data_IF_293693316189
#
_entry.id   IF_293693316189
#
_cell.length_a   1.000
_cell.length_b   1.000
_cell.length_c   1.000
_cell.angle_alpha   90.00
_cell.angle_beta   90.00
_cell.angle_gamma   90.00
#
_symmetry.space_group_name_H-M   'P 1'
#
loop_
_entity.id
_entity.type
_entity.pdbx_description
1 polymer ?
#
# COMPACT_ATOMS: atom_id res chain seq x y z
N UNK A 1 1.76 15.90 12.67
CA UNK A 1 1.35 15.24 13.58
C UNK A 1 -0.14 14.92 12.52
N UNK A 2 -0.11 13.20 12.87
CA UNK A 2 -1.07 12.69 11.78
C UNK A 2 -2.51 13.14 12.99
N UNK A 3 -3.60 13.51 11.78
CA UNK A 3 -4.84 14.24 12.31
C UNK A 3 -5.92 12.68 12.46
N UNK A 4 -6.94 12.87 13.12
CA UNK A 4 -8.00 12.34 13.41
C UNK A 4 -8.68 11.81 11.58
N UNK A 5 -8.75 12.76 11.13
CA UNK A 5 -9.43 12.20 9.76
C UNK A 5 -7.86 11.62 8.62
N UNK A 6 -7.30 11.75 8.45
CA UNK A 6 -5.83 11.37 7.92
C UNK A 6 -5.74 9.86 8.55
N UNK A 7 -6.21 9.42 9.95
CA UNK A 7 -6.11 7.69 10.45
C UNK A 7 -7.89 7.41 9.47
N UNK A 8 -8.67 7.92 9.56
CA UNK A 8 -9.83 7.48 9.12
C UNK A 8 -9.12 7.03 7.37
N UNK A 9 -8.76 7.84 7.12
CA UNK A 9 -8.15 7.57 5.51
C UNK A 9 -7.36 6.39 5.04
N UNK A 10 -6.57 6.23 5.88
CA UNK A 10 -5.76 5.34 5.80
C UNK A 10 -6.66 4.04 6.18
N UNK A 11 -7.30 3.90 7.45
CA UNK A 11 -7.88 2.69 7.86
C UNK A 11 -8.82 2.28 6.79
N UNK A 12 -9.39 3.14 5.78
CA UNK A 12 -10.56 2.81 4.68
C UNK A 12 -9.59 2.67 3.53
N UNK A 13 -8.81 2.77 3.37
CA UNK A 13 -8.05 1.93 2.42
C UNK A 13 -7.23 0.78 2.86
N UNK A 14 -6.75 0.77 3.96
CA UNK A 14 -6.66 -0.86 4.77
C UNK A 14 -7.84 -2.07 4.55
N UNK A 15 -9.14 -1.13 4.75
CA UNK A 15 -10.48 -2.17 4.70
C UNK A 15 -10.62 -2.50 3.20
N UNK A 16 -10.27 -1.60 2.63
CA UNK A 16 -10.82 -1.87 0.98
C UNK A 16 -9.92 -2.53 0.47
N UNK A 17 -8.56 -2.40 0.70
CA UNK A 17 -7.25 -3.69 0.41
C UNK A 17 -7.82 -4.74 0.91
N UNK A 18 -8.39 -5.24 2.10
CA UNK A 18 -9.05 -6.51 2.20
C UNK A 18 -10.05 -7.05 1.68
N UNK A 19 -10.71 -6.29 0.21
CA UNK A 19 -11.81 -6.84 -0.59
C UNK A 19 -12.02 -6.45 -2.07
N UNK A 20 -9.99 -6.36 -2.13
CA UNK A 20 -9.82 -7.27 -3.25
C UNK A 20 -8.76 -7.84 -3.74
N UNK A 21 -9.10 -8.44 -4.79
CA UNK A 21 -8.14 -9.71 -4.88
C UNK A 21 -6.38 -9.20 -5.37
N UNK A 22 -6.18 -7.39 -5.51
CA UNK A 22 -5.01 -7.49 -5.93
C UNK A 22 -4.96 -5.48 -5.45
N UNK A 23 -3.64 -4.82 -5.31
CA UNK A 23 -3.93 -3.45 -4.87
C UNK A 23 -3.88 -2.98 -6.20
N UNK A 24 -3.90 -3.10 -7.22
CA UNK A 24 -4.01 -2.54 -8.52
C UNK A 24 -5.56 -1.97 -8.57
N UNK A 25 -6.54 -2.74 -8.39
CA UNK A 25 -7.56 -2.35 -7.78
C UNK A 25 -8.25 -1.34 -7.46
N UNK A 26 -7.65 -0.54 -6.42
CA UNK A 26 -7.70 0.29 -5.20
C UNK A 26 -7.11 1.77 -6.19
N UNK A 27 -8.08 2.58 -5.45
CA UNK A 27 -7.97 4.00 -5.98
C UNK A 27 -6.44 4.69 -5.81
N UNK A 28 -5.66 5.36 -6.44
CA UNK A 28 -4.22 5.92 -6.75
C UNK A 28 -3.66 6.52 -5.47
N UNK A 29 -4.46 7.35 -4.09
CA UNK A 29 -4.57 7.57 -3.04
C UNK A 29 -3.99 6.20 -1.97
N UNK A 30 -4.69 5.09 -2.41
CA UNK A 30 -5.19 4.55 -1.43
C UNK A 30 -4.22 3.54 -1.73
N UNK A 31 -3.32 3.03 -3.32
CA UNK A 31 -2.39 2.05 -3.45
C UNK A 31 -0.93 3.04 -2.88
N UNK A 32 -1.12 3.99 -2.96
CA UNK A 32 0.16 4.63 -2.02
C UNK A 32 0.48 4.20 -0.55
N UNK A 33 -0.85 4.34 0.30
CA UNK A 33 -1.06 4.11 1.36
C UNK A 33 -0.69 2.64 1.84
N UNK A 34 -1.58 1.71 0.95
CA UNK A 34 -1.27 0.41 1.45
C UNK A 34 -0.16 -0.10 1.26
N UNK A 35 0.37 0.40 -0.31
CA UNK A 35 1.83 0.28 -0.49
C UNK A 35 3.14 0.96 0.52
N UNK A 36 3.31 1.60 1.29
CA UNK A 36 3.99 1.80 2.37
C UNK A 36 3.47 1.32 3.35
N UNK A 37 2.50 0.53 3.79
CA UNK A 37 1.92 -0.08 4.85
C UNK A 37 2.57 -1.57 4.68
N UNK A 38 2.37 -2.17 3.20
CA UNK A 38 2.66 -3.68 2.87
C UNK A 38 4.13 -3.76 2.98
N UNK A 39 4.83 -2.86 2.40
CA UNK A 39 6.24 -2.65 2.41
C UNK A 39 6.92 -2.53 3.49
N UNK A 40 6.44 -2.10 4.52
CA UNK A 40 7.09 -1.94 6.06
C UNK A 40 6.86 -3.11 6.96
N UNK A 41 5.50 -3.77 6.40
CA UNK A 41 5.01 -5.40 7.39
C UNK A 41 6.00 -6.27 6.29
N UNK A 42 6.01 -6.48 4.81
CA UNK A 42 7.06 -7.48 4.54
C UNK A 42 8.46 -7.92 4.92
N UNK A 43 8.65 -6.46 5.19
CA UNK A 43 10.11 -6.14 5.63
C UNK A 43 10.53 -6.53 6.91
N UNK A 44 9.42 -6.53 8.09
CA UNK A 44 9.98 -6.93 9.65
C UNK A 44 9.43 -8.22 9.59
N UNK A 45 8.08 -8.58 8.71
CA UNK A 45 7.58 -10.89 8.48
C UNK A 45 7.13 -10.87 7.02
N UNK A 46 8.20 -11.45 6.35
CA UNK A 46 7.94 -11.54 4.81
C UNK A 46 6.87 -13.26 4.46
N UNK A 47 5.62 -12.86 3.90
CA UNK A 47 4.99 -13.79 3.95
C UNK A 47 4.41 -13.91 2.08
N UNK A 48 4.15 -15.29 1.55
CA UNK A 48 4.14 -15.57 0.42
C UNK A 48 2.71 -15.13 -0.58
N UNK A 49 1.63 -14.85 0.64
CA UNK A 49 0.29 -14.37 -0.14
C UNK A 49 -0.03 -12.68 -0.32
N UNK A 50 1.48 -12.16 -0.22
CA UNK A 50 1.45 -10.93 -0.84
C UNK A 50 2.11 -10.23 -1.77
N UNK A 51 3.34 -11.25 -2.14
CA UNK A 51 4.48 -11.56 -3.25
C UNK A 51 4.22 -10.37 -4.25
N UNK A 52 3.03 -10.29 -4.91
CA UNK A 52 2.76 -9.78 -6.09
C UNK A 52 2.17 -8.43 -6.19
N UNK A 53 1.70 -8.30 -4.85
CA UNK A 53 0.81 -6.64 -4.49
C UNK A 53 2.65 -6.40 -3.74
N UNK A 54 3.49 -6.82 -3.34
CA UNK A 54 4.95 -6.55 -2.87
C UNK A 54 5.86 -6.18 -4.06
N UNK A 55 5.77 -6.90 -4.41
CA UNK A 55 6.25 -6.60 -6.19
C UNK A 55 5.60 -5.19 -7.61
N UNK A 56 4.40 -5.24 -7.26
CA UNK A 56 3.76 -3.88 -7.65
C UNK A 56 4.19 -2.47 -6.88
N UNK A 57 4.33 -2.75 -5.77
CA UNK A 57 4.80 -1.86 -4.52
C UNK A 57 6.09 -1.43 -4.55
N UNK A 58 6.83 -2.05 -4.85
CA UNK A 58 8.31 -2.06 -5.21
C UNK A 58 8.34 -1.09 -6.57
N UNK A 59 7.96 -1.58 -7.71
CA UNK A 59 7.67 -0.59 -8.85
C UNK A 59 7.09 0.57 -9.14
N UNK A 60 6.21 0.51 -8.21
CA UNK A 60 5.60 2.47 -8.07
C UNK A 60 6.47 3.42 -7.39
N UNK A 61 7.12 2.63 -6.29
CA UNK A 61 7.81 3.78 -5.22
C UNK A 61 9.27 3.77 -6.05
N UNK A 62 9.99 3.03 -7.61
CA UNK A 62 10.58 2.81 -8.10
C UNK A 62 10.51 3.69 -9.18
N UNK A 63 9.53 4.29 -9.42
CA UNK A 63 8.65 5.43 -10.47
C UNK A 63 8.88 6.60 -9.94
N UNK A 64 7.85 6.82 -8.70
CA UNK A 64 7.86 7.60 -8.23
C UNK A 64 9.51 8.61 -8.05
N UNK A 65 10.46 8.09 -7.35
CA UNK A 65 11.91 8.16 -7.48
C UNK A 65 12.29 8.59 -8.36
N UNK A 66 11.89 8.24 -9.70
CA UNK A 66 12.60 8.58 -11.06
C UNK A 66 11.92 9.99 -11.57
N UNK A 67 10.42 10.26 -10.77
CA UNK A 67 9.71 12.07 -11.37
C UNK A 67 10.14 12.96 -10.27
N UNK A 68 11.09 12.67 -9.07
CA UNK A 68 11.37 13.64 -8.47
C UNK A 68 12.99 13.53 -8.47
#
# INVERSE_FOLDING_TARGET
>A
MIDDKTLVEIADCLVKYRHVENISSLSVECRRVVCFVLLRVYAEDPYEDVSDDVEYCKKLIEEKMRED
#
